data_IF_029005324844
#
_entry.id   IF_029005324844
#
_cell.length_a   1.000
_cell.length_b   1.000
_cell.length_c   1.000
_cell.angle_alpha   90.00
_cell.angle_beta   90.00
_cell.angle_gamma   90.00
#
_symmetry.space_group_name_H-M   'P 1'
#
loop_
_entity.id
_entity.type
_entity.pdbx_description
1 polymer ?
#
# COMPACT_ATOMS: atom_id res chain seq x y z
N UNK A 1 -87.68 -5.23 7.92
CA UNK A 1 -87.15 -6.57 9.07
C UNK A 1 -86.61 -7.98 8.83
N UNK A 2 -85.83 -8.41 8.81
CA UNK A 2 -85.36 -10.02 9.46
C UNK A 2 -85.37 -10.76 8.03
N UNK A 3 -84.17 -11.35 7.66
CA UNK A 3 -82.91 -11.79 7.21
C UNK A 3 -83.67 -13.48 6.67
N UNK A 4 -83.12 -13.99 5.60
CA UNK A 4 -82.76 -15.58 5.47
C UNK A 4 -83.57 -16.47 4.25
N UNK A 5 -82.33 -16.29 3.05
CA UNK A 5 -82.24 -17.76 2.74
C UNK A 5 -81.18 -17.93 1.66
N UNK A 6 -80.21 -18.76 1.46
CA UNK A 6 -79.24 -19.60 0.69
C UNK A 6 -79.20 -19.08 -0.13
N UNK A 7 -77.55 -19.66 -0.31
CA UNK A 7 -77.35 -20.37 -1.86
C UNK A 7 -75.67 -20.37 -1.49
N UNK A 8 -74.87 -21.63 -1.75
CA UNK A 8 -73.63 -21.79 -2.09
C UNK A 8 -74.02 -22.29 -3.65
N UNK A 9 -72.68 -21.94 -4.39
CA UNK A 9 -71.37 -22.49 -4.17
C UNK A 9 -70.61 -21.20 -5.43
N UNK A 10 -69.05 -20.87 -5.24
CA UNK A 10 -68.33 -21.15 -6.05
C UNK A 10 -67.04 -20.86 -5.68
N UNK A 11 -66.70 -22.52 -5.77
CA UNK A 11 -65.32 -22.55 -5.97
C UNK A 11 -63.87 -21.83 -6.89
N UNK A 12 -63.23 -20.96 -6.53
CA UNK A 12 -62.36 -20.57 -7.93
C UNK A 12 -60.61 -20.66 -7.41
N UNK A 13 -60.67 -22.08 -8.29
CA UNK A 13 -58.83 -22.07 -7.86
C UNK A 13 -57.88 -21.08 -8.83
N UNK A 14 -57.39 -20.33 -7.88
CA UNK A 14 -56.68 -19.38 -8.50
C UNK A 14 -55.42 -20.14 -8.79
N UNK A 15 -54.83 -19.98 -9.51
CA UNK A 15 -53.17 -20.45 -10.50
C UNK A 15 -52.42 -19.66 -10.07
N UNK A 16 -52.03 -20.08 -8.74
CA UNK A 16 -51.03 -19.00 -8.27
C UNK A 16 -49.55 -19.23 -8.96
N UNK A 17 -48.94 -18.96 -9.76
CA UNK A 17 -47.44 -19.16 -10.66
C UNK A 17 -46.45 -18.49 -9.95
N UNK A 18 -45.37 -19.71 -9.29
CA UNK A 18 -44.56 -19.29 -8.63
C UNK A 18 -43.78 -18.36 -9.32
N UNK A 19 -43.30 -17.30 -8.87
CA UNK A 19 -42.62 -16.28 -9.30
C UNK A 19 -41.06 -16.54 -8.61
N UNK A 20 -40.12 -17.00 -9.61
CA UNK A 20 -38.67 -17.45 -9.12
C UNK A 20 -38.58 -16.52 -9.06
N UNK A 21 -38.14 -15.54 -7.94
CA UNK A 21 -36.63 -14.67 -7.68
C UNK A 21 -35.23 -15.28 -7.71
N UNK A 22 -34.86 -14.66 -8.92
CA UNK A 22 -33.73 -15.24 -9.20
C UNK A 22 -32.98 -14.76 -7.33
N UNK A 23 -31.89 -16.17 -6.95
CA UNK A 23 -31.25 -15.55 -5.73
C UNK A 23 -30.05 -15.50 -6.66
N UNK A 24 -30.23 -14.18 -6.34
CA UNK A 24 -28.02 -12.98 -6.48
C UNK A 24 -27.78 -14.24 -5.59
N UNK A 25 -26.88 -15.30 -5.61
CA UNK A 25 -25.80 -15.38 -4.26
C UNK A 25 -24.58 -14.13 -5.01
N UNK A 26 -25.02 -13.40 -3.90
CA UNK A 26 -23.82 -12.45 -3.30
C UNK A 26 -22.44 -12.75 -3.09
N UNK A 27 -22.12 -13.80 -4.59
CA UNK A 27 -20.26 -13.12 -4.90
C UNK A 27 -20.07 -11.96 -3.39
N UNK A 28 -19.90 -12.39 -2.28
CA UNK A 28 -19.08 -11.15 -1.73
C UNK A 28 -17.72 -11.65 -2.31
N UNK A 29 -17.31 -10.74 -3.20
CA UNK A 29 -16.41 -10.37 -3.78
C UNK A 29 -15.54 -9.36 -2.15
N UNK A 30 -15.21 -10.28 -1.69
CA UNK A 30 -14.38 -9.52 -0.80
C UNK A 30 -13.16 -9.56 -1.57
N UNK A 31 -12.89 -8.53 -2.67
CA UNK A 31 -11.80 -7.68 -3.02
C UNK A 31 -11.35 -6.79 -1.67
N UNK A 32 -11.10 -7.17 -0.25
CA UNK A 32 -10.72 -6.64 0.28
C UNK A 32 -9.22 -6.02 -0.69
N UNK A 33 -9.06 -4.78 -1.55
CA UNK A 33 -7.83 -4.23 -1.81
C UNK A 33 -7.45 -3.87 -0.33
N UNK A 34 -6.38 -4.62 -0.04
CA UNK A 34 -5.45 -4.38 1.24
C UNK A 34 -5.04 -3.20 1.14
N UNK A 35 -5.94 -1.76 2.04
CA UNK A 35 -5.26 -0.34 1.86
C UNK A 35 -4.28 -0.53 2.37
N UNK A 36 -3.34 0.40 2.31
CA UNK A 36 -2.09 1.18 2.99
C UNK A 36 -3.15 1.24 4.46
N UNK A 37 -2.05 0.89 5.33
CA UNK A 37 -2.18 1.23 6.96
C UNK A 37 -1.88 2.62 7.28
N UNK A 38 -0.89 3.34 6.37
CA UNK A 38 -0.44 4.59 6.63
C UNK A 38 -2.01 5.36 6.47
N UNK A 39 -1.35 6.41 7.43
CA UNK A 39 -2.79 7.61 7.48
C UNK A 39 -1.92 8.77 7.79
N UNK A 40 -2.06 9.62 6.83
CA UNK A 40 -1.56 11.17 6.76
C UNK A 40 -2.39 11.85 7.59
N UNK A 41 -1.63 13.30 8.23
CA UNK A 41 -2.23 14.22 8.45
C UNK A 41 -0.98 15.62 8.55
N UNK A 42 -1.77 16.49 8.56
CA UNK A 42 -1.27 18.38 8.78
C UNK A 42 -0.33 18.10 10.28
N UNK A 43 1.17 18.46 9.68
CA UNK A 43 2.00 18.18 10.79
C UNK A 43 3.02 19.64 11.08
N UNK A 44 3.50 19.48 12.19
CA UNK A 44 3.91 20.91 12.51
C UNK A 44 4.59 21.61 11.49
N UNK A 45 4.49 22.91 11.57
CA UNK A 45 5.23 23.71 9.80
C UNK A 45 7.06 23.46 9.67
N UNK A 46 7.09 23.14 8.45
CA UNK A 46 8.44 22.99 8.24
C UNK A 46 9.26 21.19 8.78
N UNK A 47 8.24 20.63 9.16
CA UNK A 47 9.02 19.68 9.73
C UNK A 47 8.02 18.71 9.31
N UNK A 48 8.90 17.52 8.73
CA UNK A 48 8.15 15.76 7.91
C UNK A 48 8.60 15.12 9.93
N UNK A 49 6.96 14.05 9.54
CA UNK A 49 7.23 13.01 11.16
C UNK A 49 6.88 11.49 10.37
N UNK A 50 7.41 10.43 10.84
CA UNK A 50 6.95 9.11 10.53
C UNK A 50 6.75 9.07 12.08
N UNK A 51 5.70 8.51 12.24
CA UNK A 51 4.90 6.92 13.78
C UNK A 51 4.53 5.94 13.10
N UNK A 52 5.63 4.96 13.53
CA UNK A 52 5.47 3.71 12.77
C UNK A 52 5.72 2.73 13.91
N UNK A 53 5.53 0.98 13.44
CA UNK A 53 5.74 0.23 14.54
C UNK A 53 7.18 0.29 14.74
N UNK A 54 7.76 0.25 16.36
CA UNK A 54 9.30 0.57 16.52
C UNK A 54 9.44 2.11 16.87
N UNK A 55 8.98 2.84 16.64
CA UNK A 55 8.98 4.33 16.88
C UNK A 55 8.80 5.40 16.45
N UNK A 56 9.32 6.70 16.45
CA UNK A 56 9.32 7.75 15.79
C UNK A 56 10.39 9.10 15.28
N UNK A 57 10.11 9.06 14.07
CA UNK A 57 11.37 9.88 12.95
C UNK A 57 10.72 11.54 13.21
N UNK A 58 11.66 11.82 13.42
CA UNK A 58 11.15 13.71 12.91
C UNK A 58 12.80 14.53 12.02
N UNK A 59 12.12 14.83 11.15
CA UNK A 59 13.57 15.75 10.50
C UNK A 59 12.98 16.97 9.69
N UNK A 60 13.61 18.29 10.36
CA UNK A 60 12.86 19.49 9.66
C UNK A 60 13.59 19.45 8.03
N UNK A 61 12.39 19.91 7.43
CA UNK A 61 12.44 20.22 5.73
C UNK A 61 13.80 20.55 5.38
N UNK A 62 14.13 21.96 5.64
CA UNK A 62 15.58 22.51 5.59
C UNK A 62 16.83 21.67 5.52
N UNK A 63 16.73 20.25 6.60
CA UNK A 63 18.01 19.89 6.88
C UNK A 63 17.83 18.83 6.07
N UNK A 64 17.01 18.33 5.38
CA UNK A 64 17.52 17.08 4.42
C UNK A 64 18.20 17.48 3.02
N UNK A 65 19.09 16.71 2.55
CA UNK A 65 19.90 16.94 1.82
C UNK A 65 19.41 16.37 0.56
N UNK A 66 18.93 15.00 0.99
CA UNK A 66 18.31 14.15 -0.30
C UNK A 66 17.73 12.72 0.46
N UNK A 67 16.62 12.41 -0.74
CA UNK A 67 15.88 11.33 0.04
C UNK A 67 15.53 10.42 -1.37
N UNK A 68 15.87 8.93 -1.27
CA UNK A 68 16.32 8.08 -1.90
C UNK A 68 15.26 7.47 -1.97
N UNK A 69 14.32 5.92 -3.01
CA UNK A 69 13.87 5.17 -2.64
C UNK A 69 14.80 4.30 -3.54
N UNK A 70 15.10 2.71 -3.01
CA UNK A 70 15.98 2.16 -3.86
C UNK A 70 15.30 0.57 -3.71
N UNK A 71 15.58 -0.32 -4.37
CA UNK A 71 15.29 -2.00 -4.35
C UNK A 71 16.85 -2.65 -4.76
N UNK A 72 17.03 -3.54 -3.95
CA UNK A 72 18.60 -4.23 -4.27
C UNK A 72 18.33 -5.69 -3.62
N UNK A 73 18.78 -6.81 -3.88
CA UNK A 73 19.29 -8.00 -3.76
C UNK A 73 20.31 -8.14 -1.88
N UNK A 74 19.77 -8.29 -1.01
CA UNK A 74 20.66 -8.73 -0.30
C UNK A 74 21.03 -10.30 -0.12
N UNK A 75 22.50 -10.73 0.32
CA UNK A 75 22.87 -12.01 0.68
C UNK A 75 22.38 -12.88 -0.50
N UNK A 76 21.71 -12.34 -1.70
CA UNK A 76 21.58 -13.37 -2.72
C UNK A 76 20.02 -13.73 -2.72
N UNK A 77 19.36 -13.62 -1.47
CA UNK A 77 17.87 -14.83 -1.52
C UNK A 77 16.91 -13.77 -0.67
N UNK A 78 17.58 -12.26 -0.62
CA UNK A 78 16.41 -11.24 -0.35
C UNK A 78 16.31 -10.01 -1.05
N UNK A 79 15.02 -9.76 -1.08
CA UNK A 79 15.06 -8.45 -1.70
C UNK A 79 14.79 -7.27 -0.64
N UNK A 80 15.40 -6.30 -0.36
CA UNK A 80 15.03 -5.22 0.21
C UNK A 80 14.70 -3.50 -0.51
N UNK A 81 13.65 -3.58 -0.16
CA UNK A 81 13.31 -1.77 -0.20
C UNK A 81 13.34 -0.92 0.69
N UNK A 82 14.26 0.00 0.02
CA UNK A 82 14.86 1.32 1.08
C UNK A 82 14.58 2.56 0.64
N UNK A 83 13.57 3.07 1.94
CA UNK A 83 13.69 4.47 1.64
C UNK A 83 14.77 4.89 2.85
N UNK A 84 16.19 6.07 2.31
CA UNK A 84 17.20 6.47 2.69
C UNK A 84 16.87 8.31 2.91
N UNK A 85 17.32 8.52 4.10
CA UNK A 85 16.87 10.45 4.33
C UNK A 85 17.99 10.77 5.01
N UNK A 86 18.83 11.52 4.09
CA UNK A 86 19.94 12.56 4.17
C UNK A 86 19.88 13.90 4.67
N UNK A 87 20.68 14.09 5.83
CA UNK A 87 20.43 15.26 6.35
C UNK A 87 21.80 15.98 6.22
N UNK A 88 21.77 17.76 6.02
CA UNK A 88 22.49 18.41 6.21
C UNK A 88 23.33 18.09 7.82
N UNK A 89 24.48 17.14 7.94
CA UNK A 89 24.80 16.12 9.23
C UNK A 89 25.44 15.13 9.27
N UNK A 90 25.11 14.14 10.30
CA UNK A 90 26.16 12.87 10.25
C UNK A 90 24.75 11.87 10.68
N UNK A 91 23.13 12.46 10.52
CA UNK A 91 22.12 11.42 10.76
C UNK A 91 21.83 10.61 9.65
N UNK A 92 21.27 9.83 9.24
CA UNK A 92 21.12 9.46 8.37
C UNK A 92 19.86 7.94 9.18
N UNK A 93 18.16 8.45 7.92
CA UNK A 93 17.30 7.32 8.51
C UNK A 93 16.83 6.99 7.36
N UNK A 94 16.96 5.12 7.49
CA UNK A 94 16.48 4.33 7.00
C UNK A 94 15.25 3.75 7.13
N UNK A 95 14.38 3.45 6.25
CA UNK A 95 12.80 2.79 6.38
C UNK A 95 13.09 1.86 4.74
N UNK A 96 13.03 0.58 5.52
CA UNK A 96 13.29 -0.84 4.64
C UNK A 96 11.90 -1.87 5.04
N UNK A 97 11.27 -2.63 4.07
CA UNK A 97 11.12 -3.43 3.61
C UNK A 97 11.80 -4.52 3.30
N UNK A 98 11.38 -5.83 3.58
CA UNK A 98 12.37 -7.36 3.63
C UNK A 98 11.49 -8.19 3.06
N UNK A 99 11.96 -8.88 1.89
CA UNK A 99 10.80 -10.09 1.80
C UNK A 99 11.97 -11.45 1.18
N UNK A 100 11.27 -12.55 0.98
CA UNK A 100 12.34 -13.44 -0.24
C UNK A 100 12.60 -13.23 -1.28
N UNK A 101 13.56 -13.20 -2.17
CA UNK A 101 13.32 -12.90 -3.56
C UNK A 101 12.43 -14.08 -4.41
N UNK A 102 12.32 -15.58 -3.54
CA UNK A 102 11.04 -16.19 -4.43
C UNK A 102 9.83 -15.48 -4.44
N UNK A 103 9.38 -14.39 -3.37
CA UNK A 103 8.04 -13.59 -2.99
C UNK A 103 7.96 -12.67 -4.03
N UNK A 104 8.83 -11.98 -4.14
CA UNK A 104 8.74 -10.51 -5.12
C UNK A 104 8.81 -10.99 -6.59
N UNK A 105 9.68 -12.38 -7.37
CA UNK A 105 9.07 -12.34 -8.38
C UNK A 105 7.72 -12.85 -8.95
N UNK A 106 6.97 -13.41 -8.12
CA UNK A 106 5.64 -13.22 -8.20
C UNK A 106 4.63 -11.79 -7.98
N UNK A 107 5.09 -10.90 -7.33
CA UNK A 107 4.82 -9.79 -7.56
C UNK A 107 4.70 -8.94 -8.38
N UNK A 108 5.94 -8.55 -9.55
CA UNK A 108 5.79 -8.47 -10.78
C UNK A 108 5.60 -8.07 -11.85
N UNK A 109 4.58 -9.24 -11.77
CA UNK A 109 2.95 -9.58 -12.65
C UNK A 109 1.56 -8.70 -11.73
N UNK A 110 1.85 -8.80 -10.63
CA UNK A 110 0.32 -7.85 -9.85
C UNK A 110 0.27 -6.62 -9.86
N UNK A 111 1.66 -5.93 -10.20
CA UNK A 111 1.59 -4.30 -10.23
C UNK A 111 1.37 -3.86 -11.96
N UNK A 112 0.48 -4.99 -12.33
CA UNK A 112 -0.20 -4.74 -13.90
C UNK A 112 -1.67 -3.90 -13.80
N UNK A 113 -2.01 -4.45 -12.87
CA UNK A 113 -3.51 -4.05 -12.44
C UNK A 113 -3.91 -2.76 -11.98
N UNK A 114 -3.39 -1.92 -11.44
CA UNK A 114 -3.72 -0.72 -10.34
C UNK A 114 -3.05 0.32 -10.81
N UNK A 115 -3.91 0.96 -11.42
CA UNK A 115 -4.10 2.69 -12.31
C UNK A 115 -2.80 3.06 -12.81
N UNK A 116 -3.09 3.46 -14.12
CA UNK A 116 -3.58 4.48 -14.76
C UNK A 116 -3.32 4.35 -16.74
N UNK A 117 -4.52 4.51 -17.40
CA UNK A 117 -4.09 5.13 -18.70
C UNK A 117 -3.63 3.98 -20.02
N UNK A 118 -4.62 3.67 -20.42
CA UNK A 118 -4.29 3.12 -21.77
C UNK A 118 -3.15 3.06 -23.13
N UNK A 119 -2.63 3.92 -22.51
CA UNK A 119 -1.48 4.67 -23.87
C UNK A 119 0.00 4.54 -23.13
N UNK A 120 0.16 4.70 -22.33
CA UNK A 120 1.75 4.27 -21.91
C UNK A 120 2.48 3.28 -22.03
N UNK A 121 1.95 2.02 -22.05
CA UNK A 121 2.13 0.57 -22.11
C UNK A 121 2.83 0.27 -23.07
N UNK A 122 3.00 0.74 -24.36
CA UNK A 122 4.09 0.52 -25.18
C UNK A 122 5.89 0.83 -24.83
N UNK A 123 5.80 1.45 -24.38
CA UNK A 123 7.20 2.31 -23.73
C UNK A 123 7.45 1.46 -22.50
N UNK A 124 6.35 0.94 -21.21
CA UNK A 124 6.66 0.94 -19.79
C UNK A 124 7.54 -0.72 -19.84
N UNK A 125 7.35 -1.10 -21.11
CA UNK A 125 7.45 -2.81 -20.97
C UNK A 125 9.09 -3.34 -20.52
N UNK A 126 9.93 -2.19 -21.25
CA UNK A 126 11.14 -2.71 -20.76
C UNK A 126 12.35 -1.61 -19.83
N UNK A 127 11.49 -1.13 -19.20
CA UNK A 127 11.81 -0.33 -18.01
C UNK A 127 11.71 -1.09 -16.22
N UNK A 128 10.60 -1.70 -16.31
CA UNK A 128 10.15 -2.34 -15.21
C UNK A 128 9.75 -3.78 -14.78
N UNK A 129 10.57 -4.39 -14.74
CA UNK A 129 10.89 -5.77 -14.71
C UNK A 129 12.38 -6.16 -14.40
N UNK A 130 13.11 -5.81 -13.37
CA UNK A 130 14.13 -5.60 -12.95
C UNK A 130 14.75 -7.36 -12.58
N UNK A 131 15.02 -7.55 -13.52
CA UNK A 131 16.11 -9.03 -13.24
C UNK A 131 16.78 -8.85 -12.49
N UNK A 132 16.52 -10.15 -11.27
CA UNK A 132 17.57 -10.00 -10.16
C UNK A 132 19.00 -9.60 -10.40
N UNK A 133 19.12 -10.01 -11.73
CA UNK A 133 20.85 -10.14 -11.90
C UNK A 133 21.38 -8.42 -12.35
N UNK A 134 20.41 -7.19 -12.48
CA UNK A 134 20.81 -6.19 -12.78
C UNK A 134 20.34 -5.02 -11.50
N UNK A 135 20.18 -6.01 -10.10
CA UNK A 135 20.24 -5.47 -9.12
C UNK A 135 21.38 -5.35 -8.42
N UNK A 136 21.51 -4.07 -7.81
CA UNK A 136 22.39 -3.74 -6.92
C UNK A 136 22.94 -5.37 -5.66
N UNK A 137 23.44 -5.88 -6.11
CA UNK A 137 24.09 -7.07 -4.90
C UNK A 137 25.23 -6.33 -3.58
N UNK A 138 24.07 -6.58 -2.20
CA UNK A 138 24.92 -5.95 -1.92
C UNK A 138 25.32 -7.13 0.08
N UNK A 139 26.43 -6.99 0.07
CA UNK A 139 26.97 -7.87 1.73
C UNK A 139 27.14 -7.12 2.51
N UNK A 140 26.76 -6.85 3.48
CA UNK A 140 26.56 -6.12 4.94
C UNK A 140 28.11 -6.73 5.93
N UNK A 141 28.93 -6.77 6.39
CA UNK A 141 29.71 -7.03 7.43
C UNK A 141 28.91 -6.56 8.68
N UNK A 142 28.81 -7.40 9.61
CA UNK A 142 28.07 -7.58 10.94
C UNK A 142 28.59 -5.85 11.89
N UNK A 143 29.32 -5.33 11.41
CA UNK A 143 29.33 -3.71 12.25
C UNK A 143 28.65 -3.04 12.18
N UNK A 144 28.34 -2.21 13.42
CA UNK A 144 27.09 -1.39 13.66
C UNK A 144 27.32 0.08 13.13
N UNK A 145 26.93 0.46 12.28
CA UNK A 145 26.54 1.67 11.65
C UNK A 145 25.95 2.90 12.73
N UNK A 146 27.44 3.60 12.50
CA UNK A 146 27.24 4.97 13.73
C UNK A 146 26.68 5.79 12.68
N UNK A 147 25.93 6.33 13.88
CA UNK A 147 25.09 7.88 13.06
C UNK A 147 23.72 7.02 11.55
N UNK A 148 23.30 6.21 12.27
CA UNK A 148 22.06 5.45 11.13
C UNK A 148 21.27 5.07 12.36
N UNK A 149 19.95 5.22 11.63
CA UNK A 149 18.70 4.87 12.63
C UNK A 149 18.34 4.43 11.49
N UNK A 150 17.47 2.90 11.69
CA UNK A 150 16.58 1.91 10.97
C UNK A 150 15.55 1.53 11.25
N UNK A 151 14.08 1.90 10.99
CA UNK A 151 12.50 1.06 10.53
C UNK A 151 12.89 0.14 10.20
N UNK A 152 11.98 -0.95 10.38
CA UNK A 152 11.45 -1.66 9.41
C UNK A 152 10.05 -1.42 9.08
N UNK A 153 9.63 -1.39 7.98
CA UNK A 153 8.42 -1.47 7.71
C UNK A 153 7.88 -2.66 6.94
N UNK A 154 6.48 -3.22 7.34
CA UNK A 154 6.02 -4.59 7.41
C UNK A 154 5.52 -4.59 6.36
N UNK A 155 5.09 -3.67 5.25
CA UNK A 155 4.41 -3.51 4.26
C UNK A 155 4.97 -2.55 2.86
N UNK A 156 5.07 -3.15 1.72
CA UNK A 156 5.72 -2.30 0.72
C UNK A 156 4.99 -1.17 0.73
N UNK A 157 3.45 -1.27 0.82
CA UNK A 157 2.58 -0.24 0.62
C UNK A 157 2.66 1.17 1.56
N UNK A 158 2.98 0.35 2.78
CA UNK A 158 3.14 1.62 3.84
C UNK A 158 4.52 2.36 3.50
N UNK A 159 6.19 1.41 3.02
CA UNK A 159 7.40 2.10 2.61
C UNK A 159 6.45 3.05 1.27
N UNK A 160 6.21 2.82 0.42
CA UNK A 160 5.55 3.23 -0.64
C UNK A 160 4.84 5.02 -0.32
N UNK A 161 3.61 4.82 0.24
CA UNK A 161 2.90 5.58 1.31
C UNK A 161 4.09 6.67 2.45
N UNK A 162 4.74 5.81 2.83
CA UNK A 162 6.17 7.07 3.54
C UNK A 162 7.08 7.89 2.39
N UNK A 163 7.33 7.01 1.63
CA UNK A 163 8.07 7.71 0.38
C UNK A 163 7.30 9.13 -0.48
N UNK A 164 6.41 8.98 -0.80
CA UNK A 164 5.46 9.52 -1.15
C UNK A 164 4.93 10.97 -0.09
N UNK A 165 4.99 10.32 1.21
CA UNK A 165 4.50 11.60 2.21
C UNK A 165 5.42 12.25 1.96
N UNK A 166 7.07 12.18 2.11
CA UNK A 166 8.12 12.52 2.97
C UNK A 166 8.42 13.34 1.41
N UNK A 167 8.43 13.16 -0.19
CA UNK A 167 8.51 13.55 -1.18
C UNK A 167 7.37 14.57 -1.28
N UNK A 168 6.20 14.67 -0.88
CA UNK A 168 5.34 15.70 -0.91
C UNK A 168 5.50 16.82 -0.03
N UNK A 169 6.05 16.72 1.15
CA UNK A 169 6.22 17.54 2.41
C UNK A 169 7.29 18.18 1.77
N UNK A 170 8.62 17.69 1.53
CA UNK A 170 9.54 17.96 1.09
C UNK A 170 9.79 19.43 -0.32
N UNK A 171 9.21 18.98 -1.37
CA UNK A 171 8.99 19.62 -2.70
C UNK A 171 8.24 20.33 -2.18
N UNK A 172 7.02 20.38 -1.09
CA UNK A 172 6.19 21.77 -1.30
C UNK A 172 6.57 22.43 0.12
N UNK A 173 7.45 21.80 1.01
CA UNK A 173 7.94 22.91 2.09
C UNK A 173 6.48 22.73 2.78
N UNK A 174 5.56 22.21 3.15
CA UNK A 174 4.77 22.17 3.87
C UNK A 174 5.03 20.68 5.30
N UNK A 175 4.96 21.02 6.01
CA UNK A 175 5.01 20.15 7.33
C UNK A 175 3.91 18.83 7.07
N UNK A 176 4.49 17.75 7.60
CA UNK A 176 3.06 16.53 7.98
C UNK A 176 3.24 15.44 7.98
N UNK A 177 2.49 14.94 9.13
CA UNK A 177 2.98 13.58 9.62
C UNK A 177 2.18 12.41 9.15
N UNK A 178 2.87 11.68 8.42
CA UNK A 178 2.78 9.78 8.54
C UNK A 178 2.41 9.42 9.36
N UNK A 179 1.39 8.25 10.22
CA UNK A 179 1.26 7.20 10.99
C UNK A 179 1.16 6.07 10.43
N UNK A 180 1.54 5.00 10.55
CA UNK A 180 1.94 3.59 10.56
C UNK A 180 1.47 2.87 11.49
N UNK A 181 0.41 1.97 11.55
CA UNK A 181 0.00 1.32 12.52
C UNK A 181 0.16 -0.18 12.28
#
# INVERSE_FOLDING_TARGET
MKRFLVALPALVIALSIPSITPISAQNANNNEEEETRAKESEGPRRFWQASIPGGHYMVALDRISNISMHEYVLDGNLVVNEVTIDTVGRAIARFYYIEPLSDSMGRSEITRTVDKGRELIERAGQRVGTDAHNMAQKNYPTTTHAGMVEYRILDLRDLDALYDSLRKAWESGKGRKLTIK
#
